data_IF_355700380412
#
_entry.id   IF_355700380412
#
_cell.length_a   1.000
_cell.length_b   1.000
_cell.length_c   1.000
_cell.angle_alpha   90.00
_cell.angle_beta   90.00
_cell.angle_gamma   90.00
#
_symmetry.space_group_name_H-M   'P 1'
#
loop_
_entity.id
_entity.type
_entity.pdbx_description
1 polymer ?
#
# COMPACT_ATOMS: atom_id res chain seq x y z
N UNK A 1 41.48 39.00 18.43
CA UNK A 1 39.85 39.33 18.31
C UNK A 1 39.44 39.18 16.82
N UNK A 2 38.95 38.24 16.19
CA UNK A 2 38.63 38.03 14.72
C UNK A 2 37.17 38.83 14.30
N UNK A 3 37.12 40.29 13.50
CA UNK A 3 36.30 40.41 12.93
C UNK A 3 35.25 39.72 12.19
N UNK A 4 34.28 38.70 12.62
CA UNK A 4 33.73 37.67 11.42
C UNK A 4 32.42 38.96 10.80
N UNK A 5 33.06 38.85 9.38
CA UNK A 5 32.06 39.88 8.16
C UNK A 5 31.06 39.11 8.19
N UNK A 6 29.59 39.69 8.11
CA UNK A 6 28.29 38.81 7.94
C UNK A 6 28.38 38.48 6.38
N UNK A 7 29.51 39.35 5.58
CA UNK A 7 29.54 39.08 3.95
C UNK A 7 30.04 37.48 3.62
N UNK A 8 31.05 37.26 4.38
CA UNK A 8 31.73 36.13 4.53
C UNK A 8 30.91 35.11 4.87
N UNK A 9 29.97 34.91 5.59
CA UNK A 9 29.28 33.52 6.10
C UNK A 9 28.01 33.24 4.83
N UNK A 10 27.90 34.14 4.14
CA UNK A 10 26.49 34.55 3.38
C UNK A 10 27.50 34.03 2.13
N UNK A 11 28.67 34.23 1.65
CA UNK A 11 29.18 33.68 0.09
C UNK A 11 29.65 32.15 0.75
N UNK A 12 30.06 31.82 1.94
CA UNK A 12 30.26 30.50 2.58
C UNK A 12 29.14 29.50 2.52
N UNK A 13 27.16 30.05 2.34
CA UNK A 13 26.22 29.34 2.48
C UNK A 13 26.16 28.73 1.08
N UNK A 14 26.05 29.86 -0.01
CA UNK A 14 26.06 29.80 -1.57
C UNK A 14 27.10 28.41 -1.59
N UNK A 15 28.52 28.77 -0.96
CA UNK A 15 29.43 27.87 -1.50
C UNK A 15 29.10 26.39 -1.51
N UNK A 16 28.66 26.31 0.19
CA UNK A 16 28.14 24.77 0.56
C UNK A 16 26.93 24.22 0.28
N UNK A 17 26.49 24.87 -0.43
CA UNK A 17 25.01 24.46 -0.74
C UNK A 17 25.26 24.24 -2.14
N UNK A 18 25.68 25.12 -3.21
CA UNK A 18 26.16 25.03 -4.41
C UNK A 18 27.07 23.44 -4.62
N UNK A 19 27.97 23.28 -3.83
CA UNK A 19 29.25 21.94 -3.51
C UNK A 19 28.25 20.76 -3.40
N UNK A 20 27.38 20.66 -2.21
CA UNK A 20 26.10 20.04 -2.22
C UNK A 20 25.12 19.19 -3.04
N UNK A 21 24.71 20.28 -4.10
CA UNK A 21 23.71 20.09 -5.15
C UNK A 21 24.59 18.96 -6.22
N UNK A 22 25.78 19.59 -6.35
CA UNK A 22 26.79 19.11 -7.79
C UNK A 22 26.87 17.70 -7.48
N UNK A 23 27.20 17.40 -5.90
CA UNK A 23 27.75 16.16 -5.62
C UNK A 23 27.18 15.16 -4.98
N UNK A 24 25.63 15.48 -4.12
CA UNK A 24 24.69 14.77 -4.11
C UNK A 24 23.84 13.68 -5.35
N UNK A 25 23.77 14.15 -6.65
CA UNK A 25 23.36 13.09 -7.80
C UNK A 25 24.51 12.46 -8.02
N UNK A 26 25.50 12.15 -7.76
CA UNK A 26 26.64 11.33 -8.27
C UNK A 26 26.27 9.85 -7.21
N UNK A 27 25.97 10.28 -5.94
CA UNK A 27 25.36 8.82 -4.83
C UNK A 27 24.22 8.47 -5.79
N UNK A 28 23.54 8.52 -6.68
CA UNK A 28 22.44 7.85 -7.03
C UNK A 28 22.89 7.27 -8.22
N UNK A 29 24.20 7.05 -9.03
CA UNK A 29 24.37 6.54 -10.19
C UNK A 29 24.61 5.05 -9.87
N UNK A 30 23.56 4.20 -9.31
CA UNK A 30 23.68 2.66 -9.63
C UNK A 30 23.26 1.81 -11.13
N UNK A 31 24.70 2.31 -11.66
CA UNK A 31 24.39 1.94 -13.01
C UNK A 31 24.22 0.26 -12.88
N UNK A 32 23.55 -0.14 -13.07
CA UNK A 32 22.85 -2.01 -13.36
C UNK A 32 23.86 -2.52 -14.24
N UNK A 33 25.16 -3.19 -13.72
CA UNK A 33 26.09 -4.20 -14.10
C UNK A 33 25.58 -4.79 -15.22
N UNK A 34 25.17 -4.61 -16.83
CA UNK A 34 24.60 -5.63 -17.21
C UNK A 34 25.45 -6.35 -18.05
N UNK A 35 25.67 -7.53 -17.42
CA UNK A 35 26.25 -9.01 -17.86
C UNK A 35 26.11 -9.37 -19.47
N UNK A 36 26.56 -9.32 -19.98
CA UNK A 36 25.93 -9.69 -21.33
C UNK A 36 25.56 -11.40 -21.11
N UNK A 37 24.42 -11.51 -20.83
CA UNK A 37 24.13 -12.73 -20.29
C UNK A 37 23.75 -13.49 -22.69
N UNK A 38 24.70 -14.84 -22.37
CA UNK A 38 24.40 -15.26 -23.91
C UNK A 38 23.34 -15.67 -23.89
N UNK A 39 22.58 -15.30 -24.99
CA UNK A 39 21.15 -15.72 -25.13
C UNK A 39 20.96 -17.16 -25.44
N UNK A 40 20.09 -17.37 -24.64
CA UNK A 40 20.02 -19.17 -24.89
C UNK A 40 18.94 -19.38 -25.57
N UNK A 41 18.96 -20.85 -26.53
CA UNK A 41 17.78 -20.77 -28.03
C UNK A 41 16.79 -19.98 -27.22
N UNK A 42 15.79 -20.35 -26.38
CA UNK A 42 14.78 -19.95 -25.64
C UNK A 42 14.06 -18.38 -26.10
N UNK A 43 15.60 -17.30 -25.35
CA UNK A 43 15.24 -15.97 -25.80
C UNK A 43 14.91 -15.45 -27.16
N UNK A 44 15.76 -15.94 -27.94
CA UNK A 44 16.12 -15.85 -29.56
C UNK A 44 14.43 -16.09 -30.05
N UNK A 45 13.64 -17.03 -30.01
CA UNK A 45 12.27 -17.26 -30.69
C UNK A 45 11.31 -16.65 -29.30
N UNK A 46 11.15 -15.99 -28.22
CA UNK A 46 10.35 -15.53 -27.74
C UNK A 46 10.60 -16.15 -26.42
N UNK A 47 11.38 -15.86 -25.42
CA UNK A 47 11.72 -16.40 -24.19
C UNK A 47 9.96 -16.75 -23.48
N UNK A 48 9.68 -17.22 -22.43
CA UNK A 48 8.84 -17.12 -21.76
C UNK A 48 8.72 -15.58 -21.10
N UNK A 49 7.71 -14.74 -21.88
CA UNK A 49 7.75 -13.21 -21.20
C UNK A 49 7.01 -13.32 -19.99
N UNK A 50 8.14 -13.41 -18.96
CA UNK A 50 7.64 -12.94 -17.58
C UNK A 50 6.96 -12.07 -17.39
N UNK A 51 5.59 -11.67 -16.62
CA UNK A 51 5.29 -10.26 -16.56
C UNK A 51 5.45 -9.54 -16.34
N UNK A 52 7.11 -9.17 -15.42
CA UNK A 52 8.08 -8.31 -15.34
C UNK A 52 8.47 -7.25 -16.28
N UNK A 53 8.81 -8.25 -17.40
CA UNK A 53 9.36 -7.22 -18.26
C UNK A 53 8.54 -6.52 -19.23
N UNK A 54 7.05 -7.03 -19.32
CA UNK A 54 6.36 -5.80 -19.82
C UNK A 54 5.33 -4.90 -19.15
N UNK A 55 5.80 -4.80 -17.43
CA UNK A 55 5.15 -4.02 -16.81
C UNK A 55 6.36 -3.09 -17.05
N UNK A 56 7.96 -3.00 -16.72
CA UNK A 56 8.80 -2.24 -16.76
C UNK A 56 8.53 -0.84 -18.24
N UNK A 57 7.87 -1.83 -19.54
CA UNK A 57 8.40 -1.26 -21.10
C UNK A 57 7.41 -0.10 -20.56
N UNK A 58 6.23 -0.32 -20.20
CA UNK A 58 4.74 0.39 -20.08
C UNK A 58 4.54 1.39 -19.40
N UNK A 59 5.97 1.70 -18.48
CA UNK A 59 5.83 2.67 -17.92
C UNK A 59 4.87 2.47 -16.22
N UNK A 60 4.47 0.98 -16.43
CA UNK A 60 3.49 0.35 -15.11
C UNK A 60 4.24 0.34 -14.20
N UNK A 61 4.46 0.58 -13.01
CA UNK A 61 5.71 0.47 -11.59
C UNK A 61 5.53 -0.98 -11.59
N UNK A 62 6.37 -1.91 -11.78
CA UNK A 62 6.24 -3.35 -11.34
C UNK A 62 5.00 -4.22 -10.82
N UNK A 63 3.78 -3.93 -11.30
CA UNK A 63 2.42 -4.52 -10.17
C UNK A 63 1.62 -4.44 -11.47
N UNK A 64 1.33 -6.10 -11.66
CA UNK A 64 0.53 -6.86 -12.18
C UNK A 64 -0.93 -5.64 -11.47
N UNK A 65 -1.97 -5.59 -12.52
CA UNK A 65 -3.11 -4.97 -11.94
C UNK A 65 -3.73 -5.10 -10.78
N UNK A 66 -3.57 -6.72 -10.54
CA UNK A 66 -3.99 -7.60 -9.30
C UNK A 66 -3.20 -7.00 -8.08
N UNK A 67 -1.46 -6.71 -8.35
CA UNK A 67 -1.28 -5.58 -7.15
C UNK A 67 -1.39 -4.61 -6.77
N UNK A 68 -1.57 -3.94 -7.75
CA UNK A 68 -2.26 -2.30 -7.78
C UNK A 68 -3.46 -2.49 -7.21
N UNK A 69 -4.47 -3.00 -7.59
CA UNK A 69 -5.67 -3.20 -7.09
C UNK A 69 -5.93 -3.89 -5.32
N UNK A 70 -5.03 -4.54 -5.14
CA UNK A 70 -4.84 -5.44 -3.95
C UNK A 70 -4.42 -4.42 -2.72
N UNK A 71 -3.51 -3.87 -3.23
CA UNK A 71 -2.75 -2.62 -2.55
C UNK A 71 -3.64 -1.66 -1.62
N UNK A 72 -4.69 -1.33 -3.20
CA UNK A 72 -5.90 -0.15 -2.99
C UNK A 72 -7.06 -0.43 -1.98
N UNK A 73 -7.15 -1.73 -2.15
CA UNK A 73 -8.10 -2.55 -0.75
C UNK A 73 -8.10 -3.45 0.08
N UNK A 74 -6.74 -3.42 0.10
CA UNK A 74 -5.90 -3.22 1.73
C UNK A 74 -5.73 -1.29 2.26
N UNK A 75 -5.36 -0.81 1.69
CA UNK A 75 -6.07 0.51 2.35
C UNK A 75 -7.38 1.11 2.95
N UNK A 76 -8.97 0.28 1.78
CA UNK A 76 -9.72 0.30 2.14
C UNK A 76 -10.03 -0.35 3.27
N UNK A 77 -9.55 -1.14 3.44
CA UNK A 77 -10.43 -2.74 4.26
C UNK A 77 -9.50 -2.00 5.57
N UNK A 78 -8.41 -1.46 5.71
CA UNK A 78 -8.13 -0.74 7.28
C UNK A 78 -8.70 0.25 7.44
N UNK A 79 -9.25 1.17 6.60
CA UNK A 79 -9.78 2.50 6.55
C UNK A 79 -10.88 1.94 7.50
N UNK A 80 -11.54 1.27 6.83
CA UNK A 80 -12.95 0.66 6.91
C UNK A 80 -13.05 -0.16 8.15
N UNK A 81 -12.22 -0.96 8.74
CA UNK A 81 -12.02 -1.38 9.95
C UNK A 81 -11.88 -0.58 11.28
N UNK A 82 -11.01 0.73 11.11
CA UNK A 82 -10.86 1.44 12.19
C UNK A 82 -12.39 2.58 12.39
N UNK A 83 -13.46 2.76 10.63
CA UNK A 83 -14.19 3.18 10.76
C UNK A 83 -14.90 2.11 12.24
N UNK A 84 -15.11 1.20 11.43
CA UNK A 84 -16.25 0.14 11.84
C UNK A 84 -15.68 -0.12 13.49
N UNK A 85 -15.05 0.28 14.18
CA UNK A 85 -14.43 0.02 15.56
C UNK A 85 -15.08 1.63 16.13
N UNK A 86 -14.80 2.68 15.75
CA UNK A 86 -15.39 3.81 16.29
C UNK A 86 -16.69 3.82 16.56
N UNK A 87 -17.04 3.35 15.39
CA UNK A 87 -19.12 3.35 15.80
C UNK A 87 -19.36 2.10 16.99
N UNK A 88 -18.82 1.12 16.88
CA UNK A 88 -18.79 0.37 18.15
C UNK A 88 -18.25 1.35 19.48
N UNK A 89 -17.12 1.68 19.98
CA UNK A 89 -17.30 2.26 20.53
C UNK A 89 -18.26 3.67 21.11
N UNK A 90 -18.98 4.49 20.18
CA UNK A 90 -19.50 5.10 20.14
C UNK A 90 -21.08 4.22 20.71
N UNK A 91 -20.88 3.61 20.19
CA UNK A 91 -22.32 2.60 20.36
C UNK A 91 -22.56 2.29 22.12
N UNK A 92 -21.13 1.72 22.45
CA UNK A 92 -20.98 0.98 23.58
C UNK A 92 -20.58 2.42 24.63
N UNK A 93 -20.43 3.24 24.55
CA UNK A 93 -20.57 4.62 25.15
C UNK A 93 -21.66 5.30 25.36
N UNK A 94 -22.66 5.05 24.33
CA UNK A 94 -23.80 5.46 24.88
C UNK A 94 -24.74 4.49 25.67
N UNK A 95 -24.29 3.06 25.48
CA UNK A 95 -24.52 2.32 26.45
C UNK A 95 -24.31 2.15 27.78
N UNK A 96 -23.06 2.30 27.65
CA UNK A 96 -22.52 2.78 29.37
C UNK A 96 -22.85 4.03 30.04
N UNK A 97 -23.62 4.91 29.44
CA UNK A 97 -23.78 6.24 29.94
C UNK A 97 -25.36 6.25 30.02
N UNK A 98 -26.14 4.69 29.20
CA UNK A 98 -27.40 4.71 29.85
C UNK A 98 -28.44 5.21 30.74
N UNK A 99 -27.58 4.46 31.99
CA UNK A 99 -28.09 4.49 33.40
C UNK A 99 -28.79 3.35 33.95
N UNK A 100 -29.36 2.42 33.12
CA UNK A 100 -30.38 1.54 33.24
C UNK A 100 -31.96 1.99 32.62
N UNK A 101 -31.93 3.06 31.70
CA UNK A 101 -33.30 3.00 31.13
C UNK A 101 -33.80 2.38 29.75
N UNK A 102 -34.01 1.67 30.01
CA UNK A 102 -34.44 0.14 28.65
C UNK A 102 -34.16 0.93 27.24
N UNK A 103 -35.01 2.23 27.06
CA UNK A 103 -35.26 2.91 25.72
C UNK A 103 -33.91 3.34 25.20
N UNK A 104 -32.76 3.96 25.94
CA UNK A 104 -31.53 4.06 26.00
C UNK A 104 -30.51 2.99 25.70
N UNK A 105 -31.18 2.16 26.38
CA UNK A 105 -30.03 0.53 26.39
C UNK A 105 -30.50 0.12 25.04
N UNK A 106 -31.83 0.44 24.90
CA UNK A 106 -32.29 -0.56 23.25
C UNK A 106 -32.00 0.17 22.34
N UNK A 107 -31.85 1.40 22.06
CA UNK A 107 -30.98 2.17 21.16
C UNK A 107 -30.18 1.99 20.86
N UNK A 108 -28.77 1.78 21.81
CA UNK A 108 -27.43 1.35 21.97
C UNK A 108 -26.81 0.12 21.38
N UNK A 109 -27.88 -0.99 21.81
CA UNK A 109 -27.81 -1.98 21.22
C UNK A 109 -27.94 -2.51 20.19
N UNK A 110 -29.07 -1.50 19.21
CA UNK A 110 -29.16 -1.47 17.71
C UNK A 110 -27.86 -1.14 17.21
N UNK A 111 -27.70 0.24 17.62
CA UNK A 111 -26.30 1.00 17.64
C UNK A 111 -24.68 -0.06 17.20
N UNK A 112 -24.81 -1.12 18.66
CA UNK A 112 -23.59 -1.48 18.14
C UNK A 112 -24.24 -3.00 17.37
N UNK A 113 -25.16 -3.69 17.37
CA UNK A 113 -25.51 -4.54 16.58
C UNK A 113 -25.57 -3.86 14.90
N UNK A 114 -26.10 -3.16 14.75
CA UNK A 114 -25.58 -2.40 13.26
C UNK A 114 -23.83 -2.24 12.95
N UNK A 115 -23.21 -1.77 14.31
CA UNK A 115 -21.81 -2.01 14.05
C UNK A 115 -20.94 -3.03 13.57
N UNK A 116 -21.65 -4.34 14.56
CA UNK A 116 -21.00 -5.56 14.91
C UNK A 116 -21.26 -6.20 13.34
N UNK A 117 -22.68 -6.17 12.36
CA UNK A 117 -22.72 -6.19 11.27
C UNK A 117 -22.10 -5.97 10.58
N UNK A 118 -21.93 -4.48 10.14
CA UNK A 118 -21.07 -3.98 9.34
C UNK A 118 -19.53 -4.51 9.15
N UNK A 119 -19.43 -5.29 10.41
CA UNK A 119 -17.80 -5.56 10.61
C UNK A 119 -18.21 -7.18 10.00
N UNK A 120 -18.36 -7.79 10.53
CA UNK A 120 -18.95 -8.66 9.85
C UNK A 120 -19.14 -9.11 8.14
N UNK A 121 -19.77 -7.99 7.68
CA UNK A 121 -20.43 -8.31 6.11
C UNK A 121 -18.85 -8.08 5.46
N UNK A 122 -17.72 -6.48 6.52
CA UNK A 122 -16.41 -6.66 5.94
C UNK A 122 -15.76 -7.71 5.31
N UNK A 123 -16.02 -8.62 6.64
CA UNK A 123 -14.94 -9.49 6.92
C UNK A 123 -15.33 -11.23 6.05
N UNK A 124 -16.56 -10.83 5.31
CA UNK A 124 -16.97 -11.59 5.22
C UNK A 124 -16.73 -11.85 3.18
N UNK A 125 -16.78 -10.23 2.93
CA UNK A 125 -16.38 -9.61 1.50
C UNK A 125 -15.19 -10.05 1.56
N UNK A 126 -14.26 -10.01 2.20
CA UNK A 126 -12.90 -10.33 1.81
C UNK A 126 -12.37 -11.71 1.55
N UNK A 127 -13.10 -12.73 2.69
CA UNK A 127 -13.07 -14.34 2.75
C UNK A 127 -13.92 -14.34 1.49
N UNK A 128 -14.65 -14.24 0.62
CA UNK A 128 -15.73 -14.95 -0.34
C UNK A 128 -14.67 -14.04 -1.30
N UNK A 129 -14.17 -12.90 -1.22
CA UNK A 129 -13.20 -12.53 -3.24
C UNK A 129 -11.40 -12.89 -2.82
N UNK A 130 -10.96 -14.08 -1.42
CA UNK A 130 -9.81 -14.14 -1.99
C UNK A 130 -10.32 -15.79 -1.97
N UNK A 131 -11.50 -16.38 -1.43
CA UNK A 131 -11.83 -17.94 -1.64
C UNK A 131 -12.23 -17.75 -3.56
N UNK A 132 -12.79 -16.78 -3.93
CA UNK A 132 -12.76 -16.86 -5.85
C UNK A 132 -11.80 -17.04 -6.71
N UNK A 133 -11.11 -16.25 -5.84
CA UNK A 133 -9.21 -15.54 -6.54
C UNK A 133 -8.42 -16.86 -6.59
N UNK A 134 -8.54 -17.69 -5.56
CA UNK A 134 -7.99 -19.16 -5.12
C UNK A 134 -8.18 -20.05 -5.85
N UNK A 135 -10.34 -19.93 -6.14
CA UNK A 135 -10.63 -21.40 -7.03
C UNK A 135 -9.75 -20.89 -8.36
N UNK A 136 -9.66 -19.69 -8.68
CA UNK A 136 -9.46 -19.53 -10.32
C UNK A 136 -7.95 -19.37 -10.57
N UNK A 137 -7.46 -19.29 -9.59
CA UNK A 137 -5.90 -20.03 -9.92
C UNK A 137 -5.41 -20.93 -9.82
N UNK A 138 -6.17 -22.03 -8.84
CA UNK A 138 -6.00 -23.36 -8.60
C UNK A 138 -6.39 -24.18 -9.47
N UNK A 139 -7.43 -23.83 -9.97
CA UNK A 139 -8.21 -24.09 -11.43
C UNK A 139 -7.00 -24.34 -12.92
N UNK A 140 -6.73 -23.11 -12.52
CA UNK A 140 -5.72 -22.84 -13.99
C UNK A 140 -4.61 -23.57 -13.80
N UNK A 141 -3.60 -23.49 -13.07
CA UNK A 141 -2.85 -24.17 -12.29
C UNK A 141 -2.72 -25.49 -12.47
N UNK A 142 -4.07 -26.36 -12.07
CA UNK A 142 -4.35 -27.65 -12.32
C UNK A 142 -4.70 -28.06 -14.12
N UNK A 143 -4.78 -27.19 -15.17
CA UNK A 143 -5.01 -27.19 -16.26
C UNK A 143 -3.85 -27.35 -17.10
N UNK A 144 -2.58 -26.83 -16.77
CA UNK A 144 -1.23 -27.11 -17.09
C UNK A 144 -0.53 -28.28 -17.32
N UNK A 145 -1.60 -29.61 -16.29
CA UNK A 145 -0.43 -31.06 -16.16
C UNK A 145 -1.08 -31.79 -17.04
#
# INVERSE_FOLDING_TARGET
MMKFNLKSILTALTGVGMTLFLTVPILSLSIPNVYAQTLTENELFGGSVNGEEFATTAGLGTGELTTTIGSIIRVLLGFLGVVAVFIILLGGFKWMTSGGADAKVADAKKLMVAGVTGLVIILAAYAIASFAISSITTAISNAEI
#
